data_IF_734233044911
#
_entry.id   IF_734233044911
#
_cell.length_a   1.000
_cell.length_b   1.000
_cell.length_c   1.000
_cell.angle_alpha   90.00
_cell.angle_beta   90.00
_cell.angle_gamma   90.00
#
_symmetry.space_group_name_H-M   'P 1'
#
loop_
_entity.id
_entity.type
_entity.pdbx_description
1 polymer ?
#
# COMPACT_ATOMS: atom_id res chain seq x y z
N UNK A 1 4.55 10.16 -3.06
CA UNK A 1 3.85 8.99 -3.54
C UNK A 1 5.43 9.31 -4.71
N UNK A 2 5.32 7.58 -5.26
CA UNK A 2 6.59 7.01 -6.08
C UNK A 2 5.54 6.24 -7.03
N UNK A 3 5.84 6.31 -8.72
CA UNK A 3 5.54 5.84 -9.77
C UNK A 3 6.32 4.66 -9.68
N UNK A 4 6.08 3.63 -10.17
CA UNK A 4 6.48 2.40 -10.71
C UNK A 4 6.49 1.94 -11.81
N UNK A 5 7.02 1.75 -12.92
CA UNK A 5 6.81 1.72 -14.29
C UNK A 5 6.27 -0.54 -14.40
N UNK A 6 6.56 -0.89 -13.55
CA UNK A 6 6.85 -2.30 -13.70
C UNK A 6 5.89 -2.89 -12.46
N UNK A 7 5.46 -4.14 -12.19
CA UNK A 7 4.68 -4.50 -11.20
C UNK A 7 5.99 -5.37 -10.34
N UNK A 8 7.05 -5.70 -11.00
CA UNK A 8 8.12 -6.15 -11.09
C UNK A 8 8.81 -5.16 -9.77
N UNK A 9 8.63 -4.31 -10.31
CA UNK A 9 9.84 -3.28 -9.49
C UNK A 9 9.14 -3.02 -8.11
N UNK A 10 7.78 -2.92 -8.35
CA UNK A 10 6.93 -2.73 -7.27
C UNK A 10 6.60 -4.03 -6.31
N UNK A 11 6.99 -5.17 -7.09
CA UNK A 11 6.98 -6.28 -5.86
C UNK A 11 8.92 -6.48 -5.13
N UNK A 12 9.80 -5.91 -6.00
CA UNK A 12 10.63 -6.16 -5.47
C UNK A 12 10.78 -5.05 -4.03
N UNK A 13 9.84 -3.72 -3.70
CA UNK A 13 9.79 -3.03 -2.66
C UNK A 13 8.90 -4.01 -1.84
N UNK A 14 7.70 -5.13 -2.24
CA UNK A 14 7.20 -5.99 -1.12
C UNK A 14 7.87 -6.88 -0.50
N UNK A 15 8.81 -7.32 -1.30
CA UNK A 15 9.94 -8.08 -0.66
C UNK A 15 10.50 -8.15 0.16
N UNK A 16 11.27 -6.71 0.64
CA UNK A 16 12.22 -6.25 1.02
C UNK A 16 11.18 -5.84 2.54
N UNK A 17 9.90 -5.67 2.36
CA UNK A 17 9.25 -5.62 3.88
C UNK A 17 7.99 -6.40 3.66
N UNK A 18 8.25 -7.86 3.75
CA UNK A 18 7.14 -9.05 4.49
C UNK A 18 5.85 -8.39 5.33
N UNK A 19 5.90 -7.72 5.94
CA UNK A 19 5.06 -7.62 7.08
C UNK A 19 4.91 -6.18 6.65
N UNK A 20 4.73 -5.43 6.03
CA UNK A 20 4.03 -4.06 5.36
C UNK A 20 2.97 -4.42 5.01
N UNK A 21 1.62 -3.68 5.42
CA UNK A 21 0.57 -3.85 5.01
C UNK A 21 0.26 -2.72 3.74
N UNK A 22 -0.20 -3.42 2.45
CA UNK A 22 0.20 -2.36 1.69
C UNK A 22 -1.09 -3.04 0.55
N UNK A 23 -1.34 -1.36 -0.55
CA UNK A 23 -2.22 -1.49 -1.76
C UNK A 23 -1.36 -0.33 -2.98
N UNK A 24 -1.59 -1.36 -3.75
CA UNK A 24 -1.12 -1.08 -5.17
C UNK A 24 -2.16 -0.45 -6.00
N UNK A 25 -1.99 0.21 -6.50
CA UNK A 25 -3.20 0.44 -7.81
C UNK A 25 -2.49 0.48 -9.13
N UNK A 26 -3.22 -0.01 -9.87
CA UNK A 26 -2.58 0.19 -11.42
C UNK A 26 -3.74 0.17 -12.57
N UNK A 27 -2.95 1.70 -13.04
CA UNK A 27 -3.41 2.08 -14.23
C UNK A 27 -3.06 1.86 -15.53
N UNK A 28 -4.22 1.18 -16.42
CA UNK A 28 -3.64 0.79 -17.82
C UNK A 28 -2.90 -0.12 -17.66
N UNK A 29 -2.21 -0.99 -16.85
CA UNK A 29 -1.09 -2.27 -16.70
C UNK A 29 0.52 -0.99 -16.76
N UNK A 30 0.64 -0.12 -16.46
CA UNK A 30 1.89 0.16 -17.19
C UNK A 30 1.89 1.60 -15.93
N UNK A 31 0.91 2.08 -15.14
CA UNK A 31 1.43 3.02 -13.90
C UNK A 31 0.99 2.34 -12.84
N UNK A 32 2.02 2.07 -11.71
CA UNK A 32 1.75 1.34 -10.38
C UNK A 32 2.26 2.74 -9.52
N UNK A 33 1.22 2.88 -8.39
CA UNK A 33 1.53 3.35 -7.19
C UNK A 33 0.87 2.48 -5.82
N UNK A 34 2.04 2.63 -5.11
CA UNK A 34 2.40 1.65 -3.88
C UNK A 34 1.59 3.07 -2.60
N UNK A 35 0.68 2.23 -1.69
CA UNK A 35 0.57 2.78 -0.91
C UNK A 35 0.61 1.84 0.47
N UNK A 36 0.68 2.88 1.72
CA UNK A 36 1.17 1.86 2.89
C UNK A 36 -0.06 1.95 3.98
N UNK A 37 -0.06 1.49 4.73
CA UNK A 37 -0.86 1.36 5.83
C UNK A 37 0.42 2.31 7.11
N UNK A 38 -0.73 3.69 7.47
CA UNK A 38 0.44 4.43 9.16
C UNK A 38 -0.46 3.33 10.38
N UNK A 39 0.63 3.05 11.08
CA UNK A 39 0.91 2.93 12.51
C UNK A 39 0.31 4.17 12.96
N UNK A 40 -0.29 4.28 14.26
CA UNK A 40 -1.50 5.55 15.05
C UNK A 40 0.58 5.87 15.20
N UNK A 41 0.45 6.99 15.83
CA UNK A 41 1.24 8.40 15.74
C UNK A 41 2.21 7.79 17.23
N UNK A 42 1.55 7.39 17.74
CA UNK A 42 2.09 6.91 18.92
C UNK A 42 3.03 5.13 19.22
N UNK A 43 2.40 4.36 18.25
CA UNK A 43 3.03 3.14 17.69
C UNK A 43 4.20 3.41 16.53
N UNK A 44 4.16 4.68 15.48
CA UNK A 44 5.01 5.34 15.10
C UNK A 44 6.41 5.94 15.64
N UNK A 45 5.74 6.53 16.53
CA UNK A 45 6.99 6.94 17.64
C UNK A 45 7.53 6.11 18.36
N UNK A 46 6.72 4.95 18.92
CA UNK A 46 7.48 3.90 19.54
C UNK A 46 8.62 3.25 18.72
N UNK A 47 8.51 2.80 17.49
CA UNK A 47 8.99 2.44 16.13
C UNK A 47 10.10 3.12 16.00
N UNK A 48 10.19 4.67 15.91
CA UNK A 48 10.82 5.61 15.68
C UNK A 48 12.01 5.49 17.13
N UNK A 49 11.66 5.31 18.28
CA UNK A 49 12.49 5.25 19.38
C UNK A 49 13.56 3.98 19.39
N UNK A 50 12.81 2.50 18.95
CA UNK A 50 13.77 1.52 19.01
C UNK A 50 14.64 1.86 17.70
N UNK A 51 14.31 1.79 16.54
CA UNK A 51 15.11 2.48 15.75
C UNK A 51 16.33 3.21 16.31
N UNK A 52 16.10 4.15 17.31
CA UNK A 52 17.13 5.08 17.34
C UNK A 52 17.88 3.98 18.55
N UNK A 53 17.21 3.71 19.06
CA UNK A 53 18.16 2.44 20.07
C UNK A 53 18.98 1.61 19.16
N UNK A 54 18.50 1.07 18.60
CA UNK A 54 18.86 -0.32 17.54
C UNK A 54 20.27 0.55 16.99
N UNK A 55 20.43 1.80 15.87
CA UNK A 55 21.51 2.43 15.80
C UNK A 55 22.50 2.60 16.56
N UNK A 56 22.13 3.71 17.52
CA UNK A 56 22.85 3.74 19.14
C UNK A 56 23.87 1.97 19.23
N UNK A 57 22.90 1.22 19.51
CA UNK A 57 23.95 -0.23 20.07
C UNK A 57 24.89 -0.54 18.64
N UNK A 58 24.33 -0.22 17.36
CA UNK A 58 25.01 -0.90 16.39
C UNK A 58 26.40 0.09 16.05
N UNK A 59 26.39 1.46 16.87
CA UNK A 59 27.10 1.92 16.66
C UNK A 59 28.41 2.07 18.02
N UNK A 60 27.67 1.97 19.15
CA UNK A 60 28.38 1.56 20.60
C UNK A 60 29.20 0.22 21.18
N UNK A 61 28.36 -0.99 19.90
CA UNK A 61 29.09 -2.38 20.35
C UNK A 61 28.12 -2.85 21.17
N UNK A 62 28.07 -4.55 21.67
CA UNK A 62 27.11 -5.00 21.68
C UNK A 62 26.65 -4.85 23.57
N UNK A 63 25.45 -4.12 23.53
CA UNK A 63 24.85 -4.16 24.92
C UNK A 63 23.23 -4.85 25.02
N UNK A 64 23.51 -5.22 26.60
CA UNK A 64 22.47 -6.49 26.73
C UNK A 64 20.96 -5.89 26.77
N UNK A 65 20.23 -6.69 25.95
CA UNK A 65 18.80 -7.24 25.39
C UNK A 65 17.59 -6.20 26.36
N UNK A 66 17.98 -6.50 27.70
CA UNK A 66 17.26 -5.74 28.78
C UNK A 66 17.48 -4.45 29.01
N UNK A 67 18.22 -3.86 28.89
CA UNK A 67 19.12 -2.28 28.93
C UNK A 67 18.42 -1.63 27.91
N UNK A 68 18.53 -2.50 26.59
CA UNK A 68 17.55 -1.65 25.41
C UNK A 68 16.19 -1.47 25.48
N UNK A 69 15.42 -2.89 26.21
CA UNK A 69 13.83 -1.83 26.05
C UNK A 69 13.75 -1.21 26.98
N UNK A 70 14.87 -1.07 28.34
CA UNK A 70 14.03 0.36 29.02
C UNK A 70 14.57 1.40 28.48
N UNK A 71 15.53 1.86 27.80
CA UNK A 71 16.50 2.60 27.27
C UNK A 71 15.30 3.09 25.76
N UNK A 72 14.48 2.33 25.81
CA UNK A 72 13.63 2.44 24.41
C UNK A 72 12.14 3.14 24.85
N UNK A 73 11.79 2.40 26.17
CA UNK A 73 10.78 2.82 26.96
C UNK A 73 11.78 4.84 27.47
N UNK A 74 12.32 4.46 28.12
CA UNK A 74 13.03 6.60 28.87
C UNK A 74 12.72 6.83 27.04
N UNK A 75 13.40 6.93 25.51
CA UNK A 75 13.35 7.39 24.66
C UNK A 75 11.77 7.60 24.38
N UNK A 76 11.07 6.87 24.28
CA UNK A 76 9.63 6.84 23.89
C UNK A 76 8.78 7.51 24.58
N UNK A 77 9.31 7.93 25.93
CA UNK A 77 8.44 8.88 26.79
C UNK A 77 8.49 10.38 26.68
N UNK A 78 10.29 10.44 26.24
CA UNK A 78 10.44 11.55 26.06
C UNK A 78 9.98 12.40 24.54
N UNK A 79 10.20 11.33 23.83
CA UNK A 79 9.77 11.74 22.51
C UNK A 79 8.01 12.46 22.69
N UNK A 80 6.91 11.41 23.47
CA UNK A 80 5.81 11.40 24.07
C UNK A 80 5.90 13.34 24.52
N UNK A 81 6.63 13.65 25.22
CA UNK A 81 6.24 14.67 26.18
C UNK A 81 7.02 15.74 25.18
N UNK A 82 7.72 15.40 24.30
CA UNK A 82 7.94 16.51 22.67
C UNK A 82 7.29 16.82 21.93
N UNK A 83 5.88 16.29 22.24
CA UNK A 83 4.69 15.96 21.17
C UNK A 83 5.39 15.53 19.75
N UNK A 84 6.43 14.53 19.80
CA UNK A 84 6.58 13.78 18.77
C UNK A 84 5.64 13.50 17.64
N UNK A 85 4.35 12.53 18.47
CA UNK A 85 3.33 12.21 17.46
C UNK A 85 2.67 12.88 16.61
N UNK A 86 2.68 14.18 16.99
CA UNK A 86 2.07 15.53 15.80
C UNK A 86 2.69 15.43 14.99
N UNK A 87 4.05 15.24 14.49
CA UNK A 87 4.81 14.77 13.30
C UNK A 87 4.56 13.70 12.72
N UNK A 88 3.37 12.86 13.22
CA UNK A 88 3.29 11.51 12.47
C UNK A 88 1.72 11.75 11.81
N UNK A 89 1.52 11.20 10.56
CA UNK A 89 0.19 10.86 10.31
C UNK A 89 -0.48 10.44 11.14
N UNK A 90 -2.39 10.60 10.47
CA UNK A 90 -3.06 9.76 11.45
C UNK A 90 -3.13 8.06 11.10
N UNK A 91 -3.33 7.22 11.93
CA UNK A 91 -3.95 5.76 11.57
C UNK A 91 -4.33 5.74 10.59
N UNK A 92 -4.16 5.00 9.46
CA UNK A 92 -4.72 5.13 8.04
C UNK A 92 -4.31 3.48 7.72
N UNK A 93 -5.45 2.94 7.28
CA UNK A 93 -5.63 1.48 6.61
C UNK A 93 -4.81 1.75 4.95
N UNK A 94 -4.26 0.99 4.19
CA UNK A 94 -3.26 1.18 2.58
C UNK A 94 -4.47 1.59 2.32
N UNK A 95 -5.98 1.02 2.08
CA UNK A 95 -7.14 1.24 1.20
C UNK A 95 -7.53 2.73 0.95
N UNK A 96 -7.25 3.07 2.79
CA UNK A 96 -7.69 4.64 2.75
C UNK A 96 -6.70 5.37 2.53
N UNK A 97 -5.45 5.48 2.45
CA UNK A 97 -4.18 6.60 2.27
C UNK A 97 -4.59 6.13 0.21
N UNK A 98 -4.79 5.05 0.02
CA UNK A 98 -5.20 5.48 -1.53
C UNK A 98 -6.53 5.88 -2.19
N UNK A 99 -7.19 5.38 -1.37
CA UNK A 99 -8.55 6.74 -2.06
C UNK A 99 -7.89 8.36 -1.78
N UNK A 100 -7.19 8.57 -0.33
CA UNK A 100 -7.24 10.34 -0.12
C UNK A 100 -6.43 9.99 -0.94
N UNK A 101 -5.08 9.42 -1.63
CA UNK A 101 -4.32 10.15 -2.35
C UNK A 101 -4.30 9.87 -4.16
N UNK A 102 -6.02 9.44 -4.31
CA UNK A 102 -6.28 8.78 -5.52
C UNK A 102 -5.78 10.42 -6.85
N UNK A 103 -6.11 11.97 -5.92
CA UNK A 103 -6.43 12.97 -6.57
C UNK A 103 -4.39 13.16 -7.33
N UNK A 104 -3.32 12.77 -6.29
CA UNK A 104 -2.04 12.76 -6.73
C UNK A 104 -1.82 11.47 -7.96
N UNK A 105 -2.69 10.73 -7.75
CA UNK A 105 -2.36 9.53 -9.09
C UNK A 105 -2.80 10.35 -9.84
N UNK A 106 -4.26 10.57 -10.27
CA UNK A 106 -4.25 11.13 -11.46
C UNK A 106 -3.28 12.41 -12.14
N UNK A 107 -2.66 13.16 -10.93
CA UNK A 107 -1.84 14.13 -11.27
C UNK A 107 -0.77 13.90 -11.95
N UNK A 108 -0.15 12.72 -11.40
CA UNK A 108 1.16 12.00 -11.95
C UNK A 108 1.09 11.37 -13.18
N UNK A 109 -0.33 10.88 -13.39
CA UNK A 109 -0.62 9.85 -14.26
C UNK A 109 -0.86 10.70 -15.75
N UNK A 110 -1.56 12.17 -15.56
CA UNK A 110 -1.56 12.83 -16.60
C UNK A 110 -0.25 13.83 -16.76
N UNK A 111 0.68 13.57 -15.89
CA UNK A 111 1.90 14.32 -15.79
C UNK A 111 2.85 13.21 -16.75
N UNK A 112 3.19 11.86 -16.75
CA UNK A 112 3.49 11.12 -17.57
C UNK A 112 2.89 10.47 -18.76
N UNK A 113 1.27 10.31 -18.62
CA UNK A 113 0.98 10.06 -19.93
C UNK A 113 -0.45 11.06 -20.83
N UNK A 114 0.11 12.21 -20.79
CA UNK A 114 -0.90 13.37 -21.03
C UNK A 114 -1.90 13.19 -22.27
N UNK A 115 -1.13 12.17 -23.25
CA UNK A 115 -2.62 11.98 -24.01
C UNK A 115 -3.48 10.68 -23.72
N UNK A 116 -2.83 9.92 -22.64
CA UNK A 116 -3.53 8.81 -22.33
C UNK A 116 -5.09 8.55 -21.34
N UNK A 117 -6.05 7.90 -21.77
CA UNK A 117 -6.88 7.96 -20.77
C UNK A 117 -6.96 6.76 -20.13
N UNK A 118 -7.82 7.10 -18.74
CA UNK A 118 -7.62 5.62 -18.06
C UNK A 118 -8.98 4.62 -18.53
N UNK A 119 -8.37 3.36 -18.91
CA UNK A 119 -9.08 2.14 -19.56
C UNK A 119 -9.38 1.17 -18.54
N UNK A 120 -8.61 0.84 -17.73
CA UNK A 120 -8.69 -0.37 -16.99
C UNK A 120 -7.92 0.55 -15.45
N UNK A 121 -8.33 0.29 -14.11
CA UNK A 121 -8.09 -0.01 -12.98
C UNK A 121 -8.05 -1.14 -12.19
N UNK A 122 -6.89 -1.70 -11.63
CA UNK A 122 -6.70 -2.59 -10.84
C UNK A 122 -6.08 -1.55 -9.39
N UNK A 123 -6.72 -2.77 -8.51
CA UNK A 123 -5.93 -2.89 -7.30
C UNK A 123 -5.22 -4.04 -6.63
N UNK A 124 -4.58 -3.97 -6.59
CA UNK A 124 -3.68 -5.55 -5.52
C UNK A 124 -3.24 -5.02 -4.38
N UNK A 125 -3.72 -5.98 -3.42
CA UNK A 125 -4.00 -6.25 -1.93
C UNK A 125 -3.28 -6.88 -1.53
N UNK A 126 -2.19 -6.57 -0.76
CA UNK A 126 -1.24 -8.02 0.49
C UNK A 126 -2.11 -8.44 0.92
N UNK A 127 -3.25 -8.05 1.46
CA UNK A 127 -3.82 -8.21 2.51
C UNK A 127 -5.32 -8.32 2.00
N UNK A 128 -6.29 -8.98 3.23
CA UNK A 128 -7.44 -9.12 2.78
C UNK A 128 -8.51 -8.02 3.55
N UNK A 129 -8.86 -6.89 3.19
CA UNK A 129 -9.31 -5.36 3.22
C UNK A 129 -10.41 -5.74 4.62
N UNK A 130 -10.74 -5.43 5.66
CA UNK A 130 -11.12 -5.36 6.72
C UNK A 130 -12.36 -4.66 6.27
N UNK A 131 -13.30 -5.86 7.20
CA UNK A 131 -14.82 -5.79 6.88
C UNK A 131 -15.18 -5.18 7.92
N UNK A 132 -16.63 -4.60 7.74
CA UNK A 132 -17.50 -4.07 9.07
C UNK A 132 -18.06 -4.86 9.87
N UNK A 133 -18.39 -6.26 8.92
CA UNK A 133 -19.02 -7.07 9.40
C UNK A 133 -17.98 -8.44 9.60
N UNK A 134 -17.07 -8.18 10.94
CA UNK A 134 -15.91 -9.34 11.08
C UNK A 134 -15.51 -9.23 12.37
N UNK A 135 -14.71 -10.15 12.72
CA UNK A 135 -14.07 -10.51 13.87
C UNK A 135 -13.07 -8.90 14.76
N UNK A 136 -12.29 -8.66 13.57
CA UNK A 136 -11.38 -7.78 13.62
C UNK A 136 -11.50 -6.08 13.87
N UNK A 137 -10.75 -5.34 14.26
CA UNK A 137 -11.24 -3.65 14.40
C UNK A 137 -11.27 -3.43 12.80
N UNK A 138 -12.24 -3.03 12.30
CA UNK A 138 -12.51 -2.17 10.82
C UNK A 138 -12.40 -1.00 10.95
N UNK A 139 -12.09 -0.34 9.46
CA UNK A 139 -11.97 1.45 9.92
C UNK A 139 -13.44 1.93 9.57
N UNK A 140 -13.68 2.67 10.18
CA UNK A 140 -14.58 3.47 10.89
C UNK A 140 -15.00 4.32 9.50
N UNK A 141 -16.27 4.57 9.36
CA UNK A 141 -16.70 5.74 8.47
C UNK A 141 -15.94 6.89 8.52
N UNK A 142 -15.87 7.83 7.12
CA UNK A 142 -15.52 8.81 7.44
C UNK A 142 -15.26 9.44 5.83
N UNK A 143 -15.17 11.08 6.36
CA UNK A 143 -15.46 11.56 4.83
C UNK A 143 -13.66 11.51 3.99
N UNK A 144 -13.24 11.29 3.15
CA UNK A 144 -12.01 11.49 2.37
C UNK A 144 -12.20 11.85 0.69
N UNK A 145 -11.83 12.84 0.39
CA UNK A 145 -12.26 13.42 -0.79
C UNK A 145 -13.31 14.21 -1.06
N UNK A 146 -13.94 14.61 -0.24
CA UNK A 146 -15.39 15.05 -0.51
C UNK A 146 -16.28 13.81 -0.22
N UNK A 147 -15.83 12.63 -0.22
CA UNK A 147 -17.10 11.55 0.01
C UNK A 147 -16.99 10.78 0.91
N UNK A 148 -18.68 10.56 1.28
CA UNK A 148 -18.37 9.47 2.34
C UNK A 148 -18.58 8.57 2.85
N UNK A 149 -17.61 7.71 3.25
CA UNK A 149 -17.47 6.01 2.88
C UNK A 149 -17.87 5.29 3.89
N UNK A 150 -18.03 4.33 3.76
CA UNK A 150 -19.13 3.73 4.96
C UNK A 150 -17.29 2.82 5.64
N UNK A 151 -18.03 2.01 6.65
CA UNK A 151 -16.99 1.37 7.50
C UNK A 151 -16.78 0.10 6.53
N UNK A 152 -15.81 -0.26 7.45
CA UNK A 152 -14.83 -1.15 6.05
C UNK A 152 -14.28 -0.97 5.42
N UNK A 153 -12.99 -1.14 5.07
CA UNK A 153 -12.16 -0.94 3.81
C UNK A 153 -12.90 -1.80 2.05
N UNK A 154 -13.44 -2.99 2.90
CA UNK A 154 -14.35 -3.52 1.49
C UNK A 154 -15.18 -2.40 1.05
N UNK A 155 -16.25 -2.06 2.04
CA UNK A 155 -17.22 -1.17 1.42
C UNK A 155 -16.66 -0.30 1.34
N UNK A 156 -15.11 0.79 1.44
CA UNK A 156 -14.86 2.02 1.14
C UNK A 156 -14.65 1.99 -0.30
N UNK A 157 -13.40 0.89 -0.59
CA UNK A 157 -13.40 0.30 -2.03
C UNK A 157 -14.36 0.60 -3.00
N UNK A 158 -15.23 -0.20 -2.46
CA UNK A 158 -16.54 -0.88 -3.16
C UNK A 158 -17.28 0.96 -3.79
N UNK A 159 -17.57 1.76 -2.60
CA UNK A 159 -17.96 2.96 -2.62
C UNK A 159 -17.44 3.92 -3.36
N UNK A 160 -15.94 3.61 -3.21
CA UNK A 160 -15.11 4.90 -4.14
C UNK A 160 -14.97 4.51 -5.85
N UNK A 161 -14.96 3.13 -5.82
CA UNK A 161 -14.59 2.68 -7.61
C UNK A 161 -15.50 1.80 -8.23
N UNK A 162 -16.40 0.86 -7.29
CA UNK A 162 -17.31 0.02 -7.85
C UNK A 162 -18.61 0.89 -8.26
N UNK A 163 -19.16 1.78 -7.76
CA UNK A 163 -20.07 3.28 -7.61
C UNK A 163 -19.52 4.28 -8.59
N UNK A 164 -18.39 4.17 -8.93
CA UNK A 164 -17.81 5.03 -9.94
C UNK A 164 -17.17 6.53 -9.12
N UNK A 165 -17.08 6.75 -8.43
CA UNK A 165 -17.14 8.07 -7.18
C UNK A 165 -15.88 8.69 -7.79
N UNK A 166 -15.00 7.77 -7.87
CA UNK A 166 -13.30 8.35 -8.79
C UNK A 166 -13.63 9.13 -9.71
N UNK A 167 -14.39 9.08 -10.60
CA UNK A 167 -15.13 10.00 -11.76
C UNK A 167 -15.10 11.01 -11.83
N UNK A 168 -16.05 11.41 -10.33
CA UNK A 168 -16.08 12.79 -9.92
C UNK A 168 -14.95 13.57 -9.65
N UNK A 169 -13.66 13.00 -9.81
CA UNK A 169 -12.23 13.75 -9.20
C UNK A 169 -11.90 14.18 -10.63
N UNK A 170 -11.90 13.30 -11.79
CA UNK A 170 -11.32 13.54 -13.02
C UNK A 170 -12.22 13.14 -14.34
N UNK A 171 -13.60 13.53 -14.17
CA UNK A 171 -14.47 12.68 -15.29
C UNK A 171 -13.74 12.25 -16.97
N UNK A 172 -13.26 13.87 -17.39
CA UNK A 172 -12.64 13.37 -18.99
C UNK A 172 -11.47 12.15 -18.87
N UNK A 173 -10.83 12.25 -17.62
CA UNK A 173 -10.08 11.20 -17.63
C UNK A 173 -10.18 9.62 -17.87
N UNK A 174 -11.67 9.18 -17.88
CA UNK A 174 -11.81 7.97 -17.37
C UNK A 174 -13.04 8.00 -18.99
N UNK A 175 -12.57 6.64 -19.85
CA UNK A 175 -13.34 6.02 -20.58
C UNK A 175 -13.62 4.61 -20.78
N UNK A 176 -14.94 3.97 -20.42
CA UNK A 176 -15.53 2.77 -20.11
C UNK A 176 -14.74 2.21 -19.32
N UNK A 177 -14.17 2.79 -18.55
CA UNK A 177 -13.04 2.19 -17.15
C UNK A 177 -13.81 1.19 -16.94
N UNK A 178 -12.84 0.32 -16.70
CA UNK A 178 -13.21 -1.64 -16.07
C UNK A 178 -12.11 -1.42 -15.04
N UNK A 179 -12.97 -1.87 -13.51
CA UNK A 179 -12.43 -1.82 -12.25
C UNK A 179 -12.05 -3.80 -11.46
N UNK A 180 -11.74 -3.79 -11.25
CA UNK A 180 -10.69 -4.91 -10.87
C UNK A 180 -10.53 -4.84 -9.43
N UNK A 181 -10.27 -5.67 -7.51
CA UNK A 181 -9.69 -5.88 -6.74
C UNK A 181 -8.88 -7.34 -7.18
N UNK A 182 -7.57 -6.85 -7.09
CA UNK A 182 -7.06 -8.76 -6.90
C UNK A 182 -6.68 -8.84 -5.28
N UNK A 183 -6.51 -10.04 -4.60
CA UNK A 183 -6.39 -10.03 -3.68
C UNK A 183 -4.71 -10.91 -3.86
N UNK A 184 -3.68 -10.71 -3.81
CA UNK A 184 -2.27 -11.19 -3.69
C UNK A 184 -2.42 -12.36 -2.32
N UNK A 185 -2.63 -13.68 -2.95
CA UNK A 185 -3.05 -14.89 -2.89
C UNK A 185 -1.61 -15.58 -1.65
N UNK A 186 -0.08 -15.06 -2.05
CA UNK A 186 1.06 -15.20 -1.80
C UNK A 186 1.27 -14.76 -0.60
N UNK A 187 0.76 -13.71 0.16
CA UNK A 187 0.32 -13.57 0.94
C UNK A 187 -0.17 -14.17 2.08
N UNK A 188 -1.35 -15.00 1.59
CA UNK A 188 -2.09 -15.11 2.92
C UNK A 188 -1.19 -16.85 3.07
N UNK A 189 -0.61 -16.83 4.13
CA UNK A 189 0.78 -18.22 4.55
C UNK A 189 -0.64 -19.57 4.67
N UNK A 190 -1.51 -19.59 4.34
CA UNK A 190 -2.69 -20.83 4.57
C UNK A 190 -3.47 -21.17 3.22
N UNK A 191 -2.93 -20.59 2.09
CA UNK A 191 -3.69 -21.31 0.64
C UNK A 191 -2.12 -21.53 -0.40
N UNK A 192 -2.40 -22.54 -1.00
CA UNK A 192 -1.21 -23.22 -1.32
C UNK A 192 -1.35 -22.32 -2.89
N UNK A 193 0.68 -21.95 -3.11
CA UNK A 193 0.00 -21.28 -4.60
C UNK A 193 -0.03 -22.20 -5.91
N UNK A 194 -1.22 -21.43 -6.14
CA UNK A 194 -2.01 -21.89 -7.87
C UNK A 194 -1.14 -20.67 -8.53
N UNK A 195 -0.55 -21.37 -9.47
CA UNK A 195 0.45 -20.91 -10.51
C UNK A 195 0.86 -19.79 -10.49
N UNK A 196 2.11 -19.10 -10.98
CA UNK A 196 2.66 -17.78 -11.15
C UNK A 196 1.88 -16.85 -11.77
N UNK A 197 1.43 -16.21 -11.28
CA UNK A 197 0.21 -14.77 -12.01
C UNK A 197 1.28 -13.85 -12.54
N UNK A 198 2.27 -13.77 -11.95
CA UNK A 198 3.53 -12.35 -12.18
C UNK A 198 3.47 -12.76 -13.24
N UNK A 199 4.08 -14.04 -13.86
CA UNK A 199 3.96 -14.61 -15.10
C UNK A 199 3.25 -13.61 -16.22
N UNK A 200 1.95 -13.81 -15.72
CA UNK A 200 0.67 -13.46 -16.64
C UNK A 200 0.38 -11.78 -17.02
N UNK A 201 0.87 -10.92 -15.14
CA UNK A 201 0.50 -9.64 -15.73
C UNK A 201 1.27 -8.56 -15.82
N UNK A 202 2.68 -9.33 -15.94
CA UNK A 202 3.77 -8.20 -16.12
C UNK A 202 4.67 -8.42 -18.27
N UNK A 203 4.02 -7.65 -19.13
CA UNK A 203 4.49 -7.56 -20.31
C UNK A 203 6.14 -8.24 -20.56
N UNK A 204 6.85 -7.58 -19.78
CA UNK A 204 8.12 -7.66 -19.47
C UNK A 204 8.61 -9.37 -18.89
N UNK A 205 8.28 -9.60 -17.83
CA UNK A 205 8.52 -11.12 -17.52
C UNK A 205 7.64 -11.77 -19.12
N UNK A 206 6.81 -11.89 -19.34
CA UNK A 206 6.17 -12.56 -20.60
C UNK A 206 6.72 -12.47 -21.69
N UNK A 207 7.40 -11.49 -22.39
CA UNK A 207 8.49 -11.63 -23.03
C UNK A 207 10.02 -12.64 -22.70
N UNK A 208 10.47 -12.77 -21.68
CA UNK A 208 11.82 -13.40 -20.96
C UNK A 208 11.13 -14.90 -21.03
N UNK A 209 10.34 -15.39 -20.09
CA UNK A 209 9.51 -16.26 -20.21
C UNK A 209 9.12 -17.09 -21.89
N UNK A 210 8.88 -16.39 -22.92
CA UNK A 210 8.35 -16.94 -24.18
C UNK A 210 9.65 -16.97 -25.23
N UNK A 211 10.92 -16.24 -24.57
CA UNK A 211 12.29 -16.39 -25.09
C UNK A 211 12.85 -17.52 -24.23
N UNK A 212 12.97 -17.82 -23.16
CA UNK A 212 13.37 -18.85 -22.56
C UNK A 212 12.25 -20.33 -23.01
N UNK A 213 11.36 -20.32 -23.46
CA UNK A 213 10.88 -21.81 -23.79
C UNK A 213 11.21 -21.64 -25.42
N UNK A 214 11.75 -20.82 -26.18
CA UNK A 214 12.28 -20.83 -27.21
C UNK A 214 13.61 -21.32 -27.51
N UNK A 215 14.32 -20.90 -26.37
CA UNK A 215 15.67 -21.60 -26.44
C UNK A 215 16.16 -22.97 -25.70
N UNK A 216 14.64 -23.19 -25.26
CA UNK A 216 14.60 -24.80 -24.56
C UNK A 216 14.32 -26.01 -25.49
N UNK A 217 13.84 -25.79 -26.80
CA UNK A 217 13.38 -27.36 -27.68
C UNK A 217 14.90 -26.36 -28.72
#
# INVERSE_FOLDING_TARGET
MKLYRSLSETMAVLQRKPNEVIAIISLNGQAYFVFRSNPSPQIATLKQAKAKIGISNELSGPTSKHEDEEKTQRLYRFMLADNVPSVFPESNHAEENLIRGFPDVLTQFKATFPEQKIINITIFLSHSPCAAEGEKKHSEARSINGFFLPPGCNKKLSAFFDKGNYKAIDEPLFVNTKFKVQYLYRFNHTVEEQAPFIQQADPLLHSVLAKMERCGQ
#
